data_IF_100434448699
#
_entry.id   IF_100434448699
#
_cell.length_a   1.000
_cell.length_b   1.000
_cell.length_c   1.000
_cell.angle_alpha   90.00
_cell.angle_beta   90.00
_cell.angle_gamma   90.00
#
_symmetry.space_group_name_H-M   'P 1'
#
loop_
_entity.id
_entity.type
_entity.pdbx_description
1 polymer ?
#
# COMPACT_ATOMS: atom_id res chain seq x y z
N UNK A 1 18.38 -18.03 12.74
CA UNK A 1 17.02 -17.67 13.32
C UNK A 1 17.14 -16.27 12.93
N UNK A 2 16.36 -15.48 12.44
CA UNK A 2 15.79 -14.31 11.91
C UNK A 2 15.55 -13.44 13.33
N UNK A 3 15.64 -11.93 13.17
CA UNK A 3 15.45 -11.18 14.26
C UNK A 3 15.64 -9.79 13.63
N UNK A 4 13.49 -9.83 13.65
CA UNK A 4 13.08 -8.19 13.41
C UNK A 4 13.26 -7.31 14.37
N UNK A 5 13.62 -5.88 13.53
CA UNK A 5 14.42 -5.07 14.40
C UNK A 5 13.58 -3.95 14.21
N UNK A 6 13.16 -2.79 15.38
CA UNK A 6 12.46 -1.75 14.90
C UNK A 6 11.14 -1.33 16.17
N UNK A 7 10.43 -0.34 15.90
CA UNK A 7 9.49 0.06 17.12
C UNK A 7 8.28 -1.05 17.25
N UNK A 8 7.77 -1.06 18.47
CA UNK A 8 6.47 -1.24 19.12
C UNK A 8 6.27 -0.23 19.40
N UNK A 9 4.41 0.10 18.76
CA UNK A 9 3.99 1.51 19.42
C UNK A 9 2.60 1.04 19.53
N UNK A 10 1.90 1.81 19.77
CA UNK A 10 0.11 1.77 19.30
C UNK A 10 -0.39 2.21 18.20
N UNK A 11 -1.07 1.55 17.74
CA UNK A 11 -1.41 1.77 16.37
C UNK A 11 -3.59 1.74 16.70
N UNK A 12 -3.85 3.41 16.75
CA UNK A 12 -5.28 3.53 17.01
C UNK A 12 -5.43 3.93 15.42
N UNK A 13 -6.74 2.93 15.07
CA UNK A 13 -7.39 3.34 13.37
C UNK A 13 -8.90 3.95 14.27
N UNK A 14 -9.03 5.38 13.53
CA UNK A 14 -10.08 6.21 13.75
C UNK A 14 -11.87 5.49 13.35
N UNK A 15 -12.45 5.47 14.13
CA UNK A 15 -13.73 4.97 13.32
C UNK A 15 -13.89 5.87 12.14
N UNK A 16 -14.17 5.41 11.26
CA UNK A 16 -15.27 5.35 10.24
C UNK A 16 -16.63 5.07 9.96
N UNK A 17 -17.80 5.25 8.91
CA UNK A 17 -19.14 5.11 8.75
C UNK A 17 -18.83 3.56 8.67
N UNK A 18 -18.00 2.69 8.01
CA UNK A 18 -17.70 1.25 7.99
C UNK A 18 -16.67 0.50 8.71
N UNK A 19 -16.25 0.97 9.66
CA UNK A 19 -15.12 0.16 10.63
C UNK A 19 -15.53 1.20 12.37
N UNK A 20 -15.39 0.35 13.27
CA UNK A 20 -15.24 1.05 14.47
C UNK A 20 -13.86 1.66 14.92
N UNK A 21 -13.51 1.93 15.72
CA UNK A 21 -12.38 2.46 16.28
C UNK A 21 -11.36 1.15 16.68
N UNK A 22 -10.49 1.18 16.80
CA UNK A 22 -9.53 0.16 17.25
C UNK A 22 -7.97 0.57 17.44
N UNK A 23 -7.12 0.03 18.60
CA UNK A 23 -6.35 0.25 19.49
C UNK A 23 -5.85 -1.51 19.30
N UNK A 24 -4.45 -1.23 18.72
CA UNK A 24 -3.48 -2.61 18.98
C UNK A 24 -2.43 -2.30 19.07
N UNK A 25 -1.42 -3.56 19.03
CA UNK A 25 0.26 -3.17 18.94
C UNK A 25 0.23 -2.71 17.44
N UNK A 26 1.27 -2.32 16.88
CA UNK A 26 1.67 -2.17 15.97
C UNK A 26 3.53 -2.04 15.42
N UNK A 27 3.89 -1.26 14.59
CA UNK A 27 5.11 -1.20 14.23
C UNK A 27 5.82 -2.88 13.73
N UNK A 28 6.58 -3.08 14.48
CA UNK A 28 7.60 -4.61 13.88
C UNK A 28 6.33 -5.69 14.38
N UNK A 29 4.96 -5.94 14.84
CA UNK A 29 4.38 -6.63 15.58
C UNK A 29 3.53 -7.24 14.12
N UNK A 30 3.33 -6.53 13.15
CA UNK A 30 2.59 -7.18 11.94
C UNK A 30 3.63 -7.81 11.26
N UNK A 31 4.93 -7.65 11.47
CA UNK A 31 5.72 -8.50 11.19
C UNK A 31 5.89 -9.86 11.62
N UNK A 32 5.90 -9.92 13.08
CA UNK A 32 5.80 -10.89 13.94
C UNK A 32 4.64 -12.00 13.62
N UNK A 33 3.48 -10.86 13.36
CA UNK A 33 2.72 -12.06 13.19
C UNK A 33 2.53 -12.90 11.88
N UNK A 34 2.91 -12.22 10.76
CA UNK A 34 3.60 -12.90 9.86
C UNK A 34 4.50 -13.99 9.66
N UNK A 35 5.35 -13.97 10.81
CA UNK A 35 6.64 -15.09 10.56
C UNK A 35 6.05 -16.40 12.19
N UNK A 36 4.97 -15.44 13.04
CA UNK A 36 4.01 -16.70 13.39
C UNK A 36 3.19 -17.69 12.85
N UNK A 37 2.76 -16.74 11.97
CA UNK A 37 1.89 -17.39 11.03
C UNK A 37 1.90 -18.44 10.05
N UNK A 38 3.26 -18.56 9.55
CA UNK A 38 4.27 -19.15 9.21
C UNK A 38 5.12 -20.65 10.04
N UNK A 39 4.97 -20.39 10.85
CA UNK A 39 5.30 -21.10 12.13
C UNK A 39 6.92 -21.34 11.79
N UNK A 40 7.60 -19.93 11.64
CA UNK A 40 9.09 -19.67 11.13
C UNK A 40 9.40 -19.15 12.94
N UNK A 41 10.71 -19.58 13.86
CA UNK A 41 11.11 -19.35 14.51
C UNK A 41 11.95 -18.47 14.25
N UNK A 42 11.67 -17.05 14.99
CA UNK A 42 12.51 -15.84 15.14
C UNK A 42 12.30 -14.88 16.40
N UNK A 43 12.83 -13.94 16.45
CA UNK A 43 13.12 -13.43 17.64
C UNK A 43 12.90 -11.54 16.97
N UNK A 44 13.03 -10.30 18.36
CA UNK A 44 12.12 -9.56 18.36
C UNK A 44 13.38 -8.97 18.99
N UNK A 45 13.61 -7.73 18.54
CA UNK A 45 14.44 -6.55 19.48
C UNK A 45 14.04 -4.92 19.23
N UNK A 46 13.22 -4.76 20.00
CA UNK A 46 12.62 -3.34 19.88
C UNK A 46 12.53 -1.96 20.77
N UNK A 47 11.95 -1.32 19.88
CA UNK A 47 12.21 0.06 21.18
C UNK A 47 10.71 0.23 20.99
N UNK A 48 10.54 0.80 22.93
CA UNK A 48 9.54 1.17 23.00
C UNK A 48 9.36 1.74 24.67
N UNK A 49 8.26 2.59 24.86
CA UNK A 49 7.76 2.92 26.39
C UNK A 49 8.02 1.83 27.52
N UNK A 50 8.92 2.27 28.51
CA UNK A 50 8.71 0.79 29.45
C UNK A 50 7.08 0.22 29.86
N UNK A 51 6.28 1.59 30.22
CA UNK A 51 4.65 1.21 30.49
C UNK A 51 4.02 0.03 29.10
N UNK A 52 4.62 -0.36 28.03
CA UNK A 52 4.13 -1.00 27.06
C UNK A 52 4.91 -2.26 27.31
N UNK A 53 5.92 -2.36 27.94
CA UNK A 53 6.53 -3.56 28.12
C UNK A 53 6.03 -4.87 28.53
N UNK A 54 5.04 -5.18 29.47
CA UNK A 54 4.27 -6.02 29.83
C UNK A 54 3.43 -6.78 29.04
N UNK A 55 2.25 -5.76 28.05
CA UNK A 55 1.91 -5.88 26.89
C UNK A 55 2.81 -6.49 25.70
N UNK A 56 3.83 -6.36 25.66
CA UNK A 56 4.49 -6.62 24.68
C UNK A 56 4.89 -8.05 25.03
N UNK A 57 5.61 -8.52 25.92
CA UNK A 57 5.54 -9.67 26.79
C UNK A 57 4.59 -10.82 26.44
N UNK A 58 3.47 -10.65 27.08
CA UNK A 58 2.44 -11.51 26.76
C UNK A 58 2.34 -11.57 25.85
N UNK A 59 1.89 -10.53 24.45
CA UNK A 59 1.80 -10.27 23.36
C UNK A 59 2.69 -11.26 22.35
N UNK A 60 3.46 -11.26 22.62
CA UNK A 60 5.16 -12.10 21.70
C UNK A 60 5.35 -13.13 22.31
N UNK A 61 5.12 -13.56 23.21
CA UNK A 61 4.72 -14.73 23.81
C UNK A 61 4.16 -15.65 23.29
N UNK A 62 2.57 -15.10 23.46
CA UNK A 62 1.32 -15.90 22.05
C UNK A 62 1.65 -15.97 21.25
N UNK A 63 2.47 -15.61 20.52
CA UNK A 63 2.99 -15.78 18.74
C UNK A 63 4.01 -16.58 18.80
N UNK A 64 4.79 -16.87 20.00
CA UNK A 64 5.60 -17.84 19.89
C UNK A 64 6.67 -17.37 19.83
N UNK A 65 7.50 -16.09 19.67
CA UNK A 65 8.69 -15.41 19.78
C UNK A 65 9.53 -16.08 20.80
N UNK A 66 10.57 -16.31 20.30
CA UNK A 66 12.16 -17.03 20.94
C UNK A 66 12.55 -16.35 22.01
N UNK A 67 12.97 -15.19 21.45
CA UNK A 67 13.75 -14.29 22.21
C UNK A 67 12.99 -12.54 21.69
N UNK A 68 13.33 -12.23 23.29
CA UNK A 68 12.68 -10.73 23.35
C UNK A 68 13.91 -9.74 23.82
N UNK A 69 13.96 -8.34 22.84
CA UNK A 69 15.38 -7.61 23.23
C UNK A 69 14.69 -6.28 23.48
N UNK A 70 15.15 -5.76 24.02
CA UNK A 70 14.87 -4.44 24.29
C UNK A 70 15.94 -3.57 24.46
N UNK A 71 15.81 -2.57 23.30
CA UNK A 71 17.36 -1.92 22.34
C UNK A 71 17.31 -0.64 23.07
N UNK A 72 15.97 -0.25 23.56
CA UNK A 72 16.04 0.95 24.05
C UNK A 72 14.88 1.66 24.60
N UNK A 73 15.04 2.64 25.38
CA UNK A 73 13.86 3.06 26.21
C UNK A 73 13.18 4.45 25.27
N UNK A 74 11.75 4.02 24.96
CA UNK A 74 11.33 5.84 24.21
C UNK A 74 10.74 6.38 25.21
N UNK A 75 10.99 7.25 25.28
CA UNK A 75 10.60 8.61 26.39
C UNK A 75 9.86 10.04 25.88
N UNK A 76 9.09 10.87 27.06
CA UNK A 76 8.87 11.87 26.42
C UNK A 76 7.33 11.85 25.33
N UNK A 77 6.74 10.92 25.27
CA UNK A 77 5.80 10.97 23.94
C UNK A 77 4.93 9.59 24.52
N UNK A 78 3.33 9.73 23.99
CA UNK A 78 2.80 8.41 24.18
C UNK A 78 2.76 7.09 22.84
N UNK A 79 4.03 7.31 22.23
CA UNK A 79 4.38 6.41 21.23
C UNK A 79 3.11 5.74 20.08
N UNK A 80 2.31 6.61 19.95
CA UNK A 80 0.95 6.42 19.08
C UNK A 80 1.09 6.73 17.85
N UNK A 81 0.54 5.78 16.98
CA UNK A 81 0.66 6.42 15.63
C UNK A 81 -1.02 6.45 15.47
N UNK A 82 -1.96 7.65 15.12
CA UNK A 82 -3.10 7.57 14.42
C UNK A 82 -3.32 7.27 12.75
N UNK A 83 -4.11 6.41 13.33
CA UNK A 83 -4.55 5.90 11.40
C UNK A 83 -6.24 6.59 11.09
N UNK A 84 -6.44 7.48 10.37
CA UNK A 84 -7.64 7.92 9.78
C UNK A 84 -7.96 7.02 9.00
N UNK A 85 -8.11 6.34 8.02
CA UNK A 85 -7.78 5.57 7.30
C UNK A 85 -7.45 4.03 7.70
N UNK A 86 -8.22 2.93 7.74
CA UNK A 86 -7.97 1.47 7.78
C UNK A 86 -7.61 1.00 6.52
N UNK A 87 -7.88 1.58 5.52
CA UNK A 87 -7.71 0.98 3.90
C UNK A 87 -6.59 2.03 2.99
N UNK A 88 -6.19 1.44 2.43
CA UNK A 88 -5.17 2.27 1.26
C UNK A 88 -5.98 2.28 0.12
N UNK A 89 -7.17 3.53 0.37
CA UNK A 89 -7.89 3.42 -0.73
C UNK A 89 -7.29 5.26 -1.61
N UNK A 90 -6.60 5.92 -0.54
CA UNK A 90 -5.66 7.21 -0.93
C UNK A 90 -4.58 7.48 0.32
N UNK A 91 -4.12 8.59 0.79
CA UNK A 91 -3.72 8.89 1.75
C UNK A 91 -4.32 8.30 3.03
N UNK A 92 -3.81 7.25 3.88
CA UNK A 92 -4.28 6.81 5.24
C UNK A 92 -4.17 8.02 5.99
N UNK A 93 -3.46 8.61 6.15
CA UNK A 93 -3.08 10.03 7.08
C UNK A 93 -2.63 9.18 8.57
N UNK A 94 -1.69 8.75 8.03
CA UNK A 94 -0.31 8.19 9.32
C UNK A 94 -0.29 9.74 9.96
N UNK A 95 0.00 9.80 11.39
CA UNK A 95 -0.04 10.71 12.26
C UNK A 95 0.34 10.64 13.46
N UNK A 96 1.55 10.74 13.51
CA UNK A 96 2.25 10.12 15.15
C UNK A 96 2.28 11.14 16.07
N UNK A 97 1.53 10.82 17.25
CA UNK A 97 1.20 11.77 18.54
C UNK A 97 2.39 12.26 19.09
N UNK A 98 2.72 13.29 19.01
CA UNK A 98 3.58 14.18 20.20
C UNK A 98 5.29 13.63 19.24
N UNK A 99 5.47 13.38 18.26
CA UNK A 99 6.67 13.02 17.66
C UNK A 99 8.00 13.82 17.78
N UNK A 100 7.68 15.08 17.65
CA UNK A 100 8.46 16.07 18.20
C UNK A 100 9.49 16.01 19.57
N UNK A 101 8.42 14.93 20.89
CA UNK A 101 8.89 14.92 22.10
C UNK A 101 9.86 13.60 22.07
N UNK A 102 9.99 12.88 20.90
CA UNK A 102 10.69 11.68 21.06
C UNK A 102 12.07 11.55 21.54
N UNK A 103 12.21 11.01 22.34
CA UNK A 103 13.48 10.53 23.16
C UNK A 103 14.22 8.90 23.18
N UNK A 104 15.18 8.81 22.76
CA UNK A 104 15.08 7.17 22.73
C UNK A 104 16.71 6.78 23.60
N UNK A 105 16.67 6.33 24.69
CA UNK A 105 17.35 6.31 25.39
C UNK A 105 18.19 4.28 24.83
N UNK A 106 19.28 4.27 24.31
CA UNK A 106 19.65 3.12 23.76
C UNK A 106 20.77 2.70 24.78
N UNK A 107 20.27 1.15 24.62
CA UNK A 107 21.06 0.05 25.31
C UNK A 107 21.71 -0.67 24.79
N UNK A 108 23.23 -0.22 24.79
CA UNK A 108 24.29 -0.63 23.93
C UNK A 108 24.96 -2.04 24.01
N UNK A 109 24.73 -2.52 25.35
CA UNK A 109 24.44 -3.80 25.47
C UNK A 109 23.58 -4.63 24.67
N UNK A 110 22.41 -4.76 24.92
CA UNK A 110 21.19 -5.00 23.98
C UNK A 110 21.63 -4.98 22.73
N UNK A 111 21.93 -3.89 22.35
CA UNK A 111 22.04 -3.85 20.62
C UNK A 111 23.24 -4.84 20.37
N UNK A 112 24.37 -4.89 21.06
CA UNK A 112 25.78 -6.26 21.13
C UNK A 112 24.67 -7.43 20.70
N UNK A 113 23.59 -8.29 21.20
CA UNK A 113 22.99 -9.12 21.57
C UNK A 113 22.76 -9.08 20.01
N UNK A 114 22.23 -8.66 19.35
CA UNK A 114 22.13 -8.72 17.68
C UNK A 114 23.16 -9.48 16.87
N UNK A 115 24.61 -9.46 17.81
CA UNK A 115 25.39 -10.63 16.64
C UNK A 115 25.23 -11.79 16.56
N UNK A 116 24.02 -12.25 17.54
CA UNK A 116 23.93 -13.47 17.81
C UNK A 116 22.79 -14.02 17.14
N UNK A 117 22.20 -13.40 16.08
CA UNK A 117 21.62 -13.90 15.04
C UNK A 117 22.36 -14.22 13.29
N UNK A 118 21.69 -14.77 12.53
CA UNK A 118 22.01 -14.65 10.94
C UNK A 118 21.45 -13.67 10.64
N UNK A 119 20.42 -13.33 10.63
CA UNK A 119 19.85 -12.29 9.82
C UNK A 119 18.94 -11.16 10.54
N UNK A 120 19.27 -9.98 10.16
CA UNK A 120 17.89 -9.06 10.94
C UNK A 120 17.56 -8.49 9.96
N UNK A 121 16.18 -8.25 10.02
CA UNK A 121 15.32 -7.18 9.46
C UNK A 121 15.02 -6.42 10.32
N UNK A 122 15.58 -4.77 9.40
CA UNK A 122 14.91 -3.51 9.98
C UNK A 122 13.86 -3.32 9.47
N UNK A 123 12.94 -2.23 9.96
CA UNK A 123 11.81 -1.92 9.50
C UNK A 123 11.98 -0.22 10.71
N UNK A 124 12.06 0.39 9.12
CA UNK A 124 12.64 2.03 9.57
C UNK A 124 10.85 2.63 10.69
N UNK A 125 11.30 3.13 11.48
CA UNK A 125 10.76 3.63 12.45
C UNK A 125 11.31 5.21 13.13
N UNK A 126 10.73 5.12 14.64
CA UNK A 126 11.67 6.93 14.88
C UNK A 126 13.32 6.40 15.24
N UNK A 127 13.78 5.37 15.19
CA UNK A 127 15.13 5.30 16.19
C UNK A 127 16.01 5.38 14.72
N UNK A 128 17.51 5.83 14.77
CA UNK A 128 18.34 6.04 14.19
C UNK A 128 18.79 4.52 14.00
N UNK A 129 18.89 4.11 12.60
CA UNK A 129 19.21 2.84 12.19
C UNK A 129 20.61 2.55 12.00
N UNK A 130 21.35 3.67 11.87
CA UNK A 130 22.58 3.56 11.66
C UNK A 130 23.57 3.38 12.86
N UNK A 131 23.03 3.95 14.07
CA UNK A 131 23.72 4.02 15.18
C UNK A 131 23.22 2.76 15.53
N UNK A 132 22.34 1.92 15.55
CA UNK A 132 22.05 0.30 15.70
C UNK A 132 23.62 -0.15 14.86
N UNK A 133 23.04 -0.51 13.30
CA UNK A 133 24.06 -0.93 12.51
C UNK A 133 25.66 -0.99 12.87
N UNK A 134 25.74 0.12 13.89
CA UNK A 134 27.55 0.41 14.04
C UNK A 134 28.03 -0.39 14.96
N UNK A 135 27.02 -1.21 15.93
CA UNK A 135 27.37 -2.01 16.70
C UNK A 135 26.96 -3.45 16.01
N UNK A 136 26.65 -4.02 14.78
CA UNK A 136 26.09 -5.20 14.22
C UNK A 136 27.96 -5.70 13.71
N UNK A 137 27.75 -6.90 13.94
CA UNK A 137 29.25 -7.17 13.24
C UNK A 137 29.50 -7.87 11.21
N UNK A 138 30.31 -7.65 11.11
CA UNK A 138 30.21 -7.84 9.67
C UNK A 138 30.01 -9.97 9.51
N UNK A 139 29.52 -9.99 7.97
CA UNK A 139 29.11 -11.55 7.70
C UNK A 139 27.33 -11.83 8.38
N UNK A 140 26.30 -10.65 8.90
CA UNK A 140 25.03 -11.19 9.59
C UNK A 140 24.21 -10.77 8.19
N UNK A 141 23.22 -11.38 7.56
CA UNK A 141 22.63 -10.64 6.53
C UNK A 141 21.75 -9.85 6.96
N UNK A 142 21.26 -8.47 6.05
CA UNK A 142 20.37 -7.25 6.32
C UNK A 142 19.27 -6.96 5.72
N UNK A 143 18.96 -6.59 5.97
CA UNK A 143 17.06 -5.96 4.68
C UNK A 143 16.58 -5.09 5.79
N UNK A 144 16.09 -4.32 5.11
CA UNK A 144 15.75 -3.06 5.27
C UNK A 144 14.37 -2.47 4.79
N UNK A 145 13.77 -2.36 5.22
CA UNK A 145 12.05 -1.42 4.76
C UNK A 145 12.82 -0.08 5.53
N UNK A 146 12.54 0.89 4.06
CA UNK A 146 12.35 1.96 4.60
C UNK A 146 11.40 3.11 4.01
N UNK A 147 10.77 4.05 4.90
CA UNK A 147 9.32 4.45 4.92
C UNK A 147 9.56 6.21 4.84
N UNK A 148 8.79 6.79 6.03
CA UNK A 148 8.86 8.20 5.83
C UNK A 148 9.70 9.02 6.67
N UNK A 149 10.45 8.38 7.26
CA UNK A 149 12.06 8.59 8.32
C UNK A 149 13.20 8.67 7.01
N UNK A 150 12.88 8.32 5.99
CA UNK A 150 14.36 8.91 4.56
C UNK A 150 13.55 9.48 3.34
N UNK A 151 14.22 10.25 3.55
CA UNK A 151 13.91 11.62 2.49
C UNK A 151 14.80 11.27 1.34
N UNK A 152 16.39 10.64 1.41
CA UNK A 152 17.57 11.14 0.09
C UNK A 152 17.92 9.81 0.66
N UNK A 153 18.79 9.55 -0.67
CA UNK A 153 20.02 8.16 -0.75
C UNK A 153 21.34 8.42 0.31
N UNK A 154 21.31 9.85 0.95
CA UNK A 154 22.33 10.07 1.90
C UNK A 154 22.09 9.57 3.58
N UNK A 155 20.43 9.69 3.29
CA UNK A 155 19.96 9.21 4.54
C UNK A 155 19.35 7.79 5.04
N UNK A 156 20.11 6.97 3.67
CA UNK A 156 19.77 5.51 3.57
C UNK A 156 21.00 4.94 5.15
N UNK A 157 20.82 3.75 5.08
CA UNK A 157 21.40 3.22 6.25
C UNK A 157 22.89 3.00 5.20
N UNK A 158 24.03 3.51 5.35
CA UNK A 158 25.37 3.46 5.33
C UNK A 158 26.41 2.39 5.79
N UNK A 159 26.35 2.10 6.95
CA UNK A 159 27.23 1.66 8.06
C UNK A 159 27.46 0.09 7.63
N UNK A 160 26.38 -0.60 6.74
CA UNK A 160 26.61 -1.92 6.57
C UNK A 160 25.67 -1.72 4.80
N UNK A 161 26.63 -2.86 3.88
CA UNK A 161 26.09 -2.72 2.63
C UNK A 161 24.41 -3.71 2.86
N UNK A 162 23.61 -3.52 2.49
CA UNK A 162 21.86 -4.52 2.99
C UNK A 162 21.78 -5.58 1.72
N UNK A 163 21.46 -6.60 2.16
CA UNK A 163 21.16 -7.65 1.30
C UNK A 163 19.89 -7.46 0.49
N UNK A 164 18.76 -6.95 1.28
CA UNK A 164 17.63 -6.27 0.37
C UNK A 164 17.27 -5.10 0.83
N UNK A 165 16.84 -4.32 0.38
CA UNK A 165 16.15 -2.99 0.51
C UNK A 165 14.66 -2.34 0.08
N UNK A 166 13.82 -2.68 1.04
CA UNK A 166 12.50 -2.36 0.46
C UNK A 166 11.64 -0.99 0.19
N UNK A 167 11.19 -0.37 -0.81
CA UNK A 167 10.60 0.63 -0.27
C UNK A 167 9.28 0.93 -1.11
N UNK A 168 8.77 1.55 -0.68
CA UNK A 168 6.99 1.64 -1.09
C UNK A 168 6.76 3.19 -1.70
N UNK A 169 6.29 2.85 -3.00
CA UNK A 169 5.34 4.18 -3.48
C UNK A 169 5.36 5.29 -2.42
N UNK A 170 4.71 4.98 -1.28
CA UNK A 170 4.12 5.71 -0.20
C UNK A 170 5.31 6.49 0.37
N UNK A 171 6.97 5.75 0.75
CA UNK A 171 7.52 6.52 1.14
C UNK A 171 8.45 7.93 0.35
N UNK A 172 9.37 8.44 1.50
CA UNK A 172 9.81 10.02 0.83
C UNK A 172 10.47 9.93 0.21
N UNK A 173 11.66 9.34 0.30
CA UNK A 173 12.68 8.46 -0.66
C UNK A 173 12.26 8.39 -1.91
N UNK A 174 10.64 7.68 -2.16
CA UNK A 174 10.44 7.07 -3.46
C UNK A 174 9.33 8.52 -4.11
N UNK A 175 8.79 9.37 -3.21
CA UNK A 175 7.95 10.46 -3.58
C UNK A 175 9.54 11.67 -4.11
N UNK A 176 10.45 11.74 -3.32
CA UNK A 176 11.40 12.75 -3.89
C UNK A 176 12.47 12.58 -4.76
N UNK A 177 12.78 11.13 -5.16
CA UNK A 177 13.65 10.52 -6.12
C UNK A 177 13.25 9.54 -7.31
N UNK A 178 12.15 9.33 -7.41
CA UNK A 178 11.32 8.23 -8.56
C UNK A 178 11.49 9.51 -9.44
N UNK A 179 12.06 8.78 -10.47
CA UNK A 179 11.46 9.65 -11.96
C UNK A 179 10.95 8.04 -12.86
N UNK A 180 12.21 7.19 -12.64
CA UNK A 180 11.34 5.91 -13.41
C UNK A 180 12.25 4.77 -12.50
N UNK A 181 11.96 3.14 -13.03
CA UNK A 181 12.64 2.11 -12.23
C UNK A 181 14.06 2.34 -12.22
N UNK A 182 14.57 1.91 -13.44
CA UNK A 182 15.94 2.32 -13.66
C UNK A 182 16.76 3.23 -13.24
N UNK A 183 16.53 4.28 -13.01
CA UNK A 183 17.51 5.57 -12.83
C UNK A 183 16.93 5.23 -10.89
N UNK A 184 16.04 5.41 -10.74
CA UNK A 184 15.89 5.14 -8.93
C UNK A 184 16.75 3.48 -8.30
N UNK A 185 16.64 2.47 -9.56
CA UNK A 185 17.89 1.39 -9.18
C UNK A 185 19.08 1.57 -9.10
N UNK A 186 19.51 2.20 -10.28
CA UNK A 186 20.88 3.10 -10.26
C UNK A 186 20.96 3.67 -9.41
N UNK A 187 20.51 4.78 -8.38
CA UNK A 187 20.38 5.68 -7.42
C UNK A 187 20.75 4.58 -6.07
N UNK A 188 19.99 3.45 -5.76
CA UNK A 188 20.02 2.78 -4.90
C UNK A 188 20.96 1.52 -4.49
N UNK A 189 21.79 1.30 -6.38
CA UNK A 189 22.65 -0.06 -6.38
C UNK A 189 24.35 -0.19 -5.42
N UNK A 190 24.44 1.68 -4.57
CA UNK A 190 25.40 1.38 -4.14
C UNK A 190 24.98 0.95 -2.72
N UNK A 191 23.49 1.13 -1.87
CA UNK A 191 23.11 0.37 -1.09
C UNK A 191 22.72 -1.18 -0.74
N UNK A 192 22.37 -1.37 -1.26
CA UNK A 192 21.86 -2.81 -1.69
C UNK A 192 22.43 -4.05 -2.43
N UNK A 193 22.17 -5.32 -2.38
CA UNK A 193 22.01 -6.23 -3.55
C UNK A 193 20.86 -6.54 -4.43
N UNK A 194 20.12 -6.41 -3.48
CA UNK A 194 17.98 -6.55 -3.88
C UNK A 194 17.73 -5.36 -3.77
N UNK A 195 16.82 -4.96 -4.71
CA UNK A 195 15.85 -3.35 -4.37
C UNK A 195 14.56 -4.00 -4.56
N UNK A 196 13.92 -3.90 -3.49
CA UNK A 196 12.17 -3.94 -4.07
C UNK A 196 10.98 -2.91 -3.98
N UNK A 197 10.80 -2.81 -4.61
CA UNK A 197 9.91 -1.00 -4.89
C UNK A 197 8.37 -2.09 -4.70
N UNK A 198 7.57 -1.97 -3.50
CA UNK A 198 6.24 -1.99 -3.45
C UNK A 198 5.34 -0.99 -3.93
N UNK A 199 4.39 -1.15 -5.03
CA UNK A 199 4.09 -0.53 -6.15
C UNK A 199 2.18 -0.94 -5.64
N UNK A 200 2.08 -0.49 -4.18
CA UNK A 200 0.69 -1.00 -3.64
C UNK A 200 0.04 -1.94 -5.07
N UNK A 201 -1.31 -1.95 -4.97
CA UNK A 201 -2.22 -2.79 -5.41
C UNK A 201 -1.66 -2.88 -7.08
N UNK A 202 -0.87 -2.50 -7.38
CA UNK A 202 -0.07 -2.78 -8.45
C UNK A 202 1.30 -3.69 -8.87
N UNK A 203 1.68 -4.32 -7.66
CA UNK A 203 2.84 -5.35 -7.24
C UNK A 203 3.67 -4.99 -7.30
N UNK A 204 4.61 -5.65 -7.19
CA UNK A 204 6.10 -4.87 -6.76
C UNK A 204 7.15 -5.35 -7.66
N UNK A 205 8.39 -4.25 -8.13
CA UNK A 205 9.70 -4.59 -8.78
C UNK A 205 10.72 -4.75 -8.13
N UNK A 206 11.30 -5.67 -8.77
CA UNK A 206 12.76 -6.12 -8.19
C UNK A 206 13.67 -6.13 -9.17
N UNK A 207 14.87 -5.52 -8.52
CA UNK A 207 16.08 -5.47 -8.66
C UNK A 207 16.99 -6.02 -8.24
N UNK A 208 17.63 -7.08 -8.97
CA UNK A 208 18.31 -8.34 -7.88
C UNK A 208 19.87 -8.41 -9.00
N UNK A 209 20.88 -7.54 -8.14
CA UNK A 209 22.08 -7.29 -8.61
C UNK A 209 23.31 -8.19 -8.77
N UNK A 210 23.15 -8.91 -7.72
CA UNK A 210 23.55 -10.48 -8.33
C UNK A 210 22.93 -11.36 -9.20
N UNK A 211 22.24 -11.47 -9.92
CA UNK A 211 21.70 -12.24 -11.33
C UNK A 211 21.64 -11.12 -12.12
N UNK A 212 21.88 -9.80 -11.54
CA UNK A 212 21.97 -8.73 -13.17
C UNK A 212 20.11 -8.60 -13.56
N UNK A 213 19.11 -9.17 -12.98
CA UNK A 213 18.07 -9.11 -13.63
C UNK A 213 16.99 -8.26 -12.64
N UNK A 214 15.71 -7.81 -13.36
CA UNK A 214 14.64 -7.14 -12.86
C UNK A 214 13.17 -8.02 -13.52
N UNK A 215 12.28 -8.42 -12.32
CA UNK A 215 11.32 -8.96 -12.33
C UNK A 215 10.47 -8.07 -11.51
N UNK A 216 9.06 -8.60 -11.97
CA UNK A 216 7.34 -7.87 -11.60
C UNK A 216 7.08 -9.22 -11.01
N UNK A 217 6.80 -8.79 -9.74
CA UNK A 217 5.78 -9.44 -9.10
C UNK A 217 4.18 -8.86 -8.84
N UNK A 218 3.01 -9.65 -9.26
CA UNK A 218 2.00 -9.54 -9.33
C UNK A 218 1.28 -9.57 -7.66
N UNK A 219 0.07 -8.05 -7.33
CA UNK A 219 -0.32 -8.39 -5.99
C UNK A 219 -1.74 -8.94 -6.20
N UNK A 220 -2.35 -9.78 -5.38
CA UNK A 220 -3.02 -10.24 -4.95
C UNK A 220 -4.37 -9.07 -5.04
N UNK A 221 -5.74 -9.14 -5.75
CA UNK A 221 -6.75 -7.75 -5.64
C UNK A 221 -7.68 -8.48 -5.04
N UNK A 222 -8.46 -8.05 -3.98
CA UNK A 222 -9.08 -7.98 -3.60
C UNK A 222 -10.18 -7.18 -2.59
N UNK A 223 -11.44 -7.37 -2.23
CA UNK A 223 -12.07 -5.66 -1.50
C UNK A 223 -11.44 -6.36 0.23
N UNK A 224 -10.37 -5.40 1.05
CA UNK A 224 -9.73 -5.55 1.91
C UNK A 224 -10.63 -5.03 2.98
N UNK A 225 -10.10 -5.83 4.02
CA UNK A 225 -10.61 -5.14 5.55
C UNK A 225 -9.80 -4.01 6.40
N UNK A 226 -8.71 -4.29 5.83
CA UNK A 226 -7.35 -3.42 6.63
C UNK A 226 -6.34 -3.22 5.58
N UNK A 227 -5.32 -2.45 5.25
CA UNK A 227 -4.14 -2.43 4.54
C UNK A 227 -2.60 -1.63 5.81
N UNK A 228 -2.96 -1.80 6.51
CA UNK A 228 -2.16 -1.34 8.08
C UNK A 228 -1.05 -2.38 8.38
N UNK A 229 0.04 -2.52 8.19
CA UNK A 229 1.15 -3.76 7.92
C UNK A 229 1.24 -4.19 7.06
N UNK A 230 0.62 -4.24 6.27
CA UNK A 230 0.51 -5.25 4.82
C UNK A 230 1.78 -5.04 4.66
N UNK A 231 2.55 -4.65 4.06
CA UNK A 231 3.86 -3.84 3.58
C UNK A 231 4.98 -4.76 4.24
N UNK A 232 5.05 -4.53 5.80
CA UNK A 232 5.57 -5.38 7.00
C UNK A 232 5.57 -6.80 6.68
N UNK A 233 4.48 -7.78 6.36
CA UNK A 233 3.80 -8.64 6.39
C UNK A 233 4.61 -9.55 4.76
N UNK A 234 4.39 -8.54 3.92
CA UNK A 234 5.09 -8.64 2.37
C UNK A 234 7.01 -8.83 2.80
N UNK A 235 7.05 -8.21 2.97
CA UNK A 235 8.69 -7.57 3.36
C UNK A 235 9.32 -9.01 3.59
N UNK A 236 8.98 -9.45 5.22
CA UNK A 236 9.08 -10.37 6.31
C UNK A 236 8.91 -12.03 5.68
N UNK A 237 8.00 -12.04 4.58
CA UNK A 237 7.58 -13.49 4.61
C UNK A 237 8.22 -13.41 2.91
N UNK A 238 8.61 -12.67 2.14
CA UNK A 238 9.66 -12.78 1.25
C UNK A 238 10.85 -13.24 1.25
N UNK A 239 11.18 -12.65 2.49
CA UNK A 239 12.64 -13.54 3.17
C UNK A 239 12.29 -14.64 3.48
N UNK A 240 11.60 -14.96 4.45
CA UNK A 240 11.11 -16.59 4.83
C UNK A 240 10.71 -17.24 4.66
N UNK A 241 9.78 -17.38 3.28
CA UNK A 241 9.26 -18.27 2.73
C UNK A 241 10.06 -19.41 2.42
N UNK A 242 9.66 -20.75 2.60
CA UNK A 242 10.42 -22.07 2.25
C UNK A 242 10.45 -22.42 0.70
N UNK A 243 10.64 -21.31 0.21
CA UNK A 243 10.93 -21.66 -1.78
C UNK A 243 12.36 -21.58 -2.08
N UNK A 244 13.27 -22.10 -2.97
CA UNK A 244 14.70 -22.02 -3.63
C UNK A 244 14.38 -21.14 -4.10
N UNK A 245 13.93 -20.40 -5.02
CA UNK A 245 13.71 -19.06 -5.73
C UNK A 245 13.16 -17.82 -5.08
N UNK A 246 14.12 -16.50 -4.77
CA UNK A 246 13.61 -15.25 -4.13
C UNK A 246 12.52 -15.20 -4.77
N UNK A 247 12.07 -14.97 -6.21
CA UNK A 247 10.96 -14.65 -7.21
C UNK A 247 9.63 -15.69 -6.56
N UNK A 248 9.89 -17.08 -6.38
CA UNK A 248 8.38 -17.60 -5.69
C UNK A 248 8.45 -17.24 -4.40
N UNK A 249 9.45 -16.55 -3.74
CA UNK A 249 9.12 -16.08 -2.17
C UNK A 249 8.54 -15.02 -2.25
N UNK A 250 8.84 -14.38 -3.50
CA UNK A 250 7.81 -13.18 -3.19
C UNK A 250 6.31 -13.24 -4.13
N UNK A 251 6.29 -14.22 -4.71
CA UNK A 251 4.85 -14.53 -5.37
C UNK A 251 4.30 -15.08 -4.60
N UNK A 252 4.73 -15.89 -3.22
CA UNK A 252 4.17 -16.48 -2.31
C UNK A 252 3.82 -15.14 -1.31
N UNK A 253 4.89 -14.36 -0.73
CA UNK A 253 4.47 -13.41 0.40
C UNK A 253 3.20 -12.34 -0.16
N UNK A 254 3.19 -12.10 -1.33
CA UNK A 254 1.74 -11.02 -2.36
C UNK A 254 0.75 -12.10 -2.03
N UNK A 255 0.28 -13.14 -1.98
CA UNK A 255 -0.52 -14.09 -1.11
C UNK A 255 -0.84 -13.88 -0.20
N UNK A 256 0.45 -14.09 1.07
CA UNK A 256 0.14 -13.94 2.17
C UNK A 256 -0.17 -12.79 2.80
N UNK A 257 0.37 -11.69 2.09
CA UNK A 257 0.11 -9.77 2.18
C UNK A 257 -1.66 -9.73 2.28
N UNK A 258 -1.96 -10.56 1.17
CA UNK A 258 -3.92 -10.00 0.87
C UNK A 258 -4.36 -11.17 1.86
N UNK A 259 -4.10 -12.22 2.48
CA UNK A 259 -4.57 -12.72 2.78
C UNK A 259 -4.42 -12.06 4.91
N UNK A 260 -3.21 -11.32 4.70
CA UNK A 260 -3.30 -10.31 6.08
C UNK A 260 -4.16 -9.18 5.36
N UNK A 261 -4.51 -8.65 4.74
CA UNK A 261 -5.36 -7.76 4.47
C UNK A 261 -6.75 -8.23 4.42
N UNK A 262 -7.21 -9.57 4.32
CA UNK A 262 -8.32 -9.69 4.82
C UNK A 262 -9.32 -9.71 5.86
N UNK A 263 -8.15 -10.48 6.99
CA UNK A 263 -8.28 -10.50 8.39
C UNK A 263 -7.79 -9.83 9.79
N UNK A 264 -8.43 -8.67 10.29
CA UNK A 264 -7.68 -8.45 11.63
C UNK A 264 -7.53 -9.96 12.87
N UNK A 265 -8.40 -11.06 12.32
CA UNK A 265 -8.25 -11.78 13.61
C UNK A 265 -6.93 -12.88 13.27
N UNK A 266 -6.47 -13.17 14.40
CA UNK A 266 -4.70 -13.66 13.99
C UNK A 266 -5.06 -15.29 13.97
N UNK A 267 -5.77 -15.65 14.49
CA UNK A 267 -5.97 -17.28 14.04
C UNK A 267 -6.93 -17.55 12.67
N UNK A 268 -7.07 -16.72 12.13
CA UNK A 268 -8.14 -16.71 10.74
C UNK A 268 -7.15 -16.32 9.84
N UNK A 269 -5.90 -15.61 9.44
CA UNK A 269 -4.82 -15.17 9.16
C UNK A 269 -4.07 -16.40 9.33
N UNK A 270 -3.29 -16.96 10.33
CA UNK A 270 -2.36 -18.10 10.55
C UNK A 270 -3.47 -18.70 9.98
N UNK A 271 -4.40 -19.75 10.23
CA UNK A 271 -4.80 -20.67 9.16
C UNK A 271 -5.13 -20.35 7.89
N UNK A 272 -5.39 -19.36 7.22
CA UNK A 272 -5.42 -19.05 5.55
C UNK A 272 -3.93 -19.72 5.24
N UNK A 273 -2.88 -18.48 6.06
CA UNK A 273 -0.99 -19.22 5.78
C UNK A 273 -1.41 -20.43 5.62
N UNK A 274 -1.23 -21.29 6.63
CA UNK A 274 -1.39 -22.81 6.43
C UNK A 274 -1.86 -23.47 5.23
N UNK A 275 -2.85 -22.67 4.81
CA UNK A 275 -3.28 -23.17 3.73
C UNK A 275 -2.57 -23.05 2.66
N UNK A 276 -2.43 -21.43 2.34
CA UNK A 276 -1.30 -21.12 1.08
C UNK A 276 -0.17 -22.21 0.98
N UNK A 277 0.66 -22.78 2.07
CA UNK A 277 1.35 -23.37 2.52
C UNK A 277 1.21 -24.86 2.31
N UNK A 278 0.31 -25.14 1.99
CA UNK A 278 -0.34 -26.42 1.03
C UNK A 278 -0.52 -26.45 0.03
N UNK A 279 -0.79 -25.73 -0.94
CA UNK A 279 -0.81 -24.92 -2.11
C UNK A 279 0.41 -24.92 -3.00
N UNK A 280 0.49 -25.37 -4.14
CA UNK A 280 1.88 -25.70 -4.39
C UNK A 280 2.11 -24.08 -4.91
N UNK A 281 3.12 -23.84 -5.42
CA UNK A 281 3.84 -22.47 -5.79
C UNK A 281 3.31 -22.31 -7.36
N UNK A 282 3.54 -23.50 -7.73
CA UNK A 282 3.19 -22.94 -9.38
C UNK A 282 1.85 -22.85 -9.71
N UNK A 283 0.68 -23.62 -8.75
CA UNK A 283 -0.44 -23.22 -8.59
C UNK A 283 -0.71 -21.96 -8.08
N UNK A 284 0.03 -21.39 -6.92
CA UNK A 284 -0.19 -20.13 -6.81
C UNK A 284 0.14 -18.89 -7.79
N UNK A 285 0.93 -19.29 -8.41
CA UNK A 285 1.85 -18.38 -9.94
C UNK A 285 0.96 -18.38 -11.00
N UNK A 286 0.18 -19.73 -11.29
CA UNK A 286 -0.67 -19.10 -12.11
C UNK A 286 -1.86 -18.54 -12.40
N UNK A 287 -2.19 -18.31 -11.20
CA UNK A 287 -2.96 -17.07 -10.84
C UNK A 287 -2.78 -15.59 -11.43
N UNK A 288 -3.53 -15.23 -12.11
CA UNK A 288 -3.63 -13.76 -12.50
C UNK A 288 -3.29 -13.10 -11.47
N UNK A 289 -2.62 -12.70 -11.51
CA UNK A 289 -2.56 -10.87 -9.91
C UNK A 289 -2.86 -9.67 -10.88
N UNK A 290 -2.44 -8.65 -10.53
CA UNK A 290 -2.39 -7.23 -10.85
C UNK A 290 -1.29 -6.57 -11.09
N UNK A 291 -0.76 -6.53 -12.20
CA UNK A 291 1.15 -5.66 -12.78
C UNK A 291 0.23 -4.18 -13.17
N UNK A 292 0.78 -3.57 -12.91
CA UNK A 292 0.67 -2.06 -13.39
C UNK A 292 1.31 -0.75 -12.71
N UNK A 293 2.65 -0.92 -12.91
CA UNK A 293 3.92 -0.49 -12.80
C UNK A 293 3.67 1.50 -12.17
N UNK A 294 3.94 1.82 -11.76
CA UNK A 294 3.81 3.68 -10.84
C UNK A 294 3.54 4.56 -12.31
N UNK A 295 4.87 4.61 -13.51
CA UNK A 295 4.99 5.22 -14.09
C UNK A 295 4.07 5.47 -15.46
N UNK A 296 3.48 4.02 -15.56
CA UNK A 296 2.11 3.30 -16.35
C UNK A 296 1.10 4.06 -16.06
N UNK A 297 0.80 4.06 -14.92
CA UNK A 297 -0.17 5.11 -14.18
C UNK A 297 -0.76 5.93 -14.71
N UNK A 298 0.52 7.43 -14.52
CA UNK A 298 0.08 8.87 -15.71
C UNK A 298 -0.55 8.19 -17.25
N UNK A 299 -0.65 7.34 -17.73
CA UNK A 299 -1.07 7.51 -18.93
C UNK A 299 -2.71 6.84 -18.51
N UNK A 300 -3.42 6.58 -17.62
CA UNK A 300 -4.30 5.91 -16.56
C UNK A 300 -5.49 7.10 -16.93
N UNK A 301 -6.29 7.65 -17.91
CA UNK A 301 -6.74 8.55 -18.21
C UNK A 301 -8.60 7.85 -17.58
N UNK A 302 -8.92 8.84 -16.73
CA UNK A 302 -10.22 8.60 -16.11
C UNK A 302 -11.13 9.86 -16.02
N UNK A 303 -12.26 9.85 -17.06
CA UNK A 303 -12.94 10.55 -16.87
C UNK A 303 -14.23 10.23 -15.51
N UNK A 304 -14.18 11.58 -15.58
CA UNK A 304 -15.39 11.37 -13.78
C UNK A 304 -16.38 11.92 -14.59
N UNK A 305 -17.14 11.46 -14.26
CA UNK A 305 -18.76 11.81 -14.87
C UNK A 305 -19.44 11.88 -13.51
N UNK A 306 -19.86 13.24 -13.07
CA UNK A 306 -20.47 13.40 -11.43
C UNK A 306 -20.85 15.23 -12.19
N UNK A 307 -22.11 15.22 -11.15
CA UNK A 307 -22.42 16.39 -10.79
C UNK A 307 -21.79 17.69 -10.18
N UNK A 308 -20.70 17.54 -10.53
CA UNK A 308 -19.31 18.40 -9.54
C UNK A 308 -19.93 20.16 -9.66
N UNK A 309 -21.19 20.37 -9.51
CA UNK A 309 -21.93 21.26 -9.35
C UNK A 309 -21.11 22.53 -7.97
N UNK A 310 -20.97 23.87 -7.88
CA UNK A 310 -21.05 24.38 -6.84
C UNK A 310 -21.98 24.38 -6.22
N UNK A 311 -23.61 24.33 -6.28
CA UNK A 311 -24.24 24.08 -5.08
C UNK A 311 -24.50 22.90 -4.84
N UNK A 312 -23.45 21.27 -5.18
CA UNK A 312 -23.98 20.10 -4.61
C UNK A 312 -22.39 20.00 -3.52
N UNK A 313 -22.60 19.18 -2.74
CA UNK A 313 -21.59 18.70 -1.93
C UNK A 313 -20.39 17.56 -2.66
N UNK A 314 -19.79 18.09 -3.03
CA UNK A 314 -18.61 17.42 -4.22
C UNK A 314 -17.52 16.53 -3.11
N UNK A 315 -17.59 16.27 -2.00
CA UNK A 315 -16.96 15.61 -0.98
C UNK A 315 -16.52 14.32 -1.45
N UNK A 316 -17.07 13.68 -1.95
CA UNK A 316 -17.46 12.20 -2.25
C UNK A 316 -16.81 12.24 -3.99
N UNK A 317 -16.76 13.10 -4.79
CA UNK A 317 -16.09 13.10 -5.73
C UNK A 317 -14.59 13.44 -5.92
N UNK A 318 -13.98 14.65 -4.83
CA UNK A 318 -12.41 14.89 -4.56
C UNK A 318 -12.35 13.39 -3.96
N UNK A 319 -12.82 12.82 -2.63
CA UNK A 319 -12.17 12.19 -2.35
C UNK A 319 -12.02 10.81 -3.58
N UNK A 320 -12.91 11.22 -4.37
CA UNK A 320 -12.75 9.54 -5.81
C UNK A 320 -10.82 10.25 -6.34
N UNK A 321 -10.75 11.48 -6.72
CA UNK A 321 -10.21 12.24 -7.08
C UNK A 321 -8.60 11.92 -6.59
N UNK A 322 -8.72 12.49 -5.13
CA UNK A 322 -7.53 12.26 -4.46
C UNK A 322 -6.89 11.43 -4.31
N UNK A 323 -7.93 9.88 -4.24
CA UNK A 323 -7.52 8.39 -4.47
C UNK A 323 -6.71 8.08 -5.77
N UNK A 324 -7.36 8.50 -6.92
CA UNK A 324 -6.82 8.07 -8.16
C UNK A 324 -5.56 9.42 -8.16
N UNK A 325 -5.41 10.15 -7.70
CA UNK A 325 -3.96 11.46 -7.60
C UNK A 325 -2.90 10.73 -6.93
N UNK A 326 -3.42 9.96 -5.84
CA UNK A 326 -2.74 9.60 -4.75
C UNK A 326 -1.74 8.09 -5.62
N UNK A 327 -2.79 7.04 -6.46
CA UNK A 327 -1.62 6.72 -6.95
C UNK A 327 -1.20 6.39 -8.13
N UNK A 328 -1.69 7.87 -8.79
CA UNK A 328 -0.63 8.25 -10.02
C UNK A 328 -1.46 8.10 -11.18
N UNK A 329 -2.52 8.07 -10.93
CA UNK A 329 -4.01 7.90 -12.10
C UNK A 329 -4.44 9.59 -12.26
N UNK A 330 -4.84 9.74 -13.64
CA UNK A 330 -5.40 10.93 -13.74
C UNK A 330 -6.61 11.09 -13.75
N UNK A 331 -6.90 11.51 -13.40
CA UNK A 331 -8.93 12.13 -12.65
C UNK A 331 -8.65 13.05 -14.02
N UNK A 332 -9.87 12.80 -14.75
CA UNK A 332 -9.89 14.04 -16.09
C UNK A 332 -11.70 14.60 -15.42
N UNK A 333 -11.35 15.81 -14.86
CA UNK A 333 -13.16 16.39 -14.28
C UNK A 333 -13.74 17.74 -15.55
N UNK A 334 -14.71 16.80 -16.12
CA UNK A 334 -15.41 17.94 -17.46
C UNK A 334 -15.51 19.36 -16.60
N UNK A 335 -16.14 19.39 -15.83
CA UNK A 335 -16.45 20.34 -14.89
C UNK A 335 -15.19 21.96 -14.80
N UNK A 336 -14.04 20.77 -14.36
CA UNK A 336 -12.91 21.46 -13.93
C UNK A 336 -12.31 22.25 -15.06
N UNK A 337 -12.55 21.34 -16.26
CA UNK A 337 -11.59 21.40 -17.51
C UNK A 337 -11.99 22.33 -18.54
N UNK A 338 -13.15 22.03 -18.77
CA UNK A 338 -13.82 22.71 -19.91
C UNK A 338 -14.98 23.63 -19.37
N UNK A 339 -15.24 23.70 -18.04
CA UNK A 339 -16.35 24.73 -17.13
C UNK A 339 -17.93 23.93 -17.00
N UNK A 340 -18.06 24.93 -16.58
CA UNK A 340 -19.43 24.77 -16.36
C UNK A 340 -20.44 25.59 -17.15
N UNK A 341 -21.62 25.13 -17.77
CA UNK A 341 -22.96 25.56 -18.34
C UNK A 341 -23.11 26.93 -17.74
N UNK A 342 -23.22 28.16 -17.81
CA UNK A 342 -24.23 28.77 -17.57
C UNK A 342 -25.79 29.12 -18.09
N UNK A 343 -26.56 29.78 -16.89
CA UNK A 343 -27.82 30.39 -16.60
C UNK A 343 -28.23 30.82 -17.53
N UNK A 344 -28.81 30.17 -18.46
CA UNK A 344 -29.17 30.63 -20.38
C UNK A 344 -28.21 31.18 -21.45
N UNK A 345 -27.76 30.06 -20.88
CA UNK A 345 -26.50 29.64 -22.18
C UNK A 345 -27.69 29.57 -23.57
N UNK A 346 -26.66 30.09 -24.36
CA UNK A 346 -27.18 29.93 -26.01
C UNK A 346 -26.72 28.72 -26.22
N UNK A 347 -27.13 28.55 -27.90
CA UNK A 347 -27.05 27.04 -28.31
C UNK A 347 -25.53 27.08 -29.18
N UNK A 348 -24.89 28.15 -29.28
CA UNK A 348 -23.44 27.64 -29.53
C UNK A 348 -22.70 27.75 -28.39
N UNK A 349 -22.65 28.16 -27.06
CA UNK A 349 -22.16 27.41 -25.74
C UNK A 349 -22.29 25.96 -25.61
N UNK A 350 -23.54 25.53 -25.31
CA UNK A 350 -24.28 24.38 -25.53
C UNK A 350 -23.57 23.57 -26.35
N UNK A 351 -23.26 23.74 -27.22
CA UNK A 351 -22.93 22.50 -28.43
C UNK A 351 -21.17 23.00 -28.05
N UNK A 352 -20.60 24.07 -27.77
CA UNK A 352 -19.69 24.37 -27.09
C UNK A 352 -18.65 22.75 -26.37
N UNK A 353 -19.87 23.04 -25.41
CA UNK A 353 -19.54 22.43 -24.13
C UNK A 353 -19.30 20.82 -24.35
N UNK A 354 -20.58 20.44 -24.76
CA UNK A 354 -20.77 19.12 -25.44
C UNK A 354 -19.38 18.43 -26.47
N UNK A 355 -19.34 19.57 -27.13
CA UNK A 355 -17.95 19.01 -27.87
C UNK A 355 -17.20 18.65 -26.88
N UNK A 356 -16.70 19.58 -26.69
CA UNK A 356 -15.46 19.37 -25.45
C UNK A 356 -15.52 18.25 -24.12
N UNK A 357 -16.53 18.41 -23.62
CA UNK A 357 -16.96 17.18 -22.99
C UNK A 357 -16.96 15.25 -23.81
N UNK A 358 -17.20 15.51 -24.57
CA UNK A 358 -17.37 14.53 -25.85
C UNK A 358 -15.83 13.96 -26.36
N UNK A 359 -14.78 15.13 -26.40
CA UNK A 359 -13.18 14.97 -26.88
C UNK A 359 -12.68 14.69 -25.54
N UNK A 360 -12.93 15.11 -24.40
CA UNK A 360 -12.57 14.77 -23.17
C UNK A 360 -12.63 13.14 -23.01
N UNK A 361 -14.05 12.99 -23.15
CA UNK A 361 -14.25 11.55 -22.32
C UNK A 361 -13.45 10.63 -24.24
N UNK A 362 -13.57 10.96 -24.99
CA UNK A 362 -12.61 10.12 -26.37
C UNK A 362 -11.23 10.22 -25.27
N UNK A 363 -10.23 10.65 -24.91
CA UNK A 363 -9.11 10.75 -24.47
C UNK A 363 -9.20 9.87 -23.62
N UNK A 364 -10.44 9.45 -23.00
CA UNK A 364 -9.81 8.59 -21.21
C UNK A 364 -10.56 6.91 -22.37
N UNK A 365 -9.64 5.82 -20.96
CA UNK A 365 -9.45 4.52 -21.27
C UNK A 365 -10.60 3.96 -20.27
N UNK A 366 -11.00 5.09 -19.34
CA UNK A 366 -11.79 4.69 -18.47
C UNK A 366 -13.23 5.81 -17.84
N UNK A 367 -13.96 5.26 -17.53
CA UNK A 367 -15.20 6.18 -17.13
C UNK A 367 -15.14 5.64 -15.35
N UNK A 368 -15.67 6.82 -14.28
CA UNK A 368 -16.20 6.14 -13.21
C UNK A 368 -16.97 7.53 -12.94
N UNK A 369 -18.47 7.02 -12.80
CA UNK A 369 -19.79 7.91 -12.60
C UNK A 369 -19.67 8.21 -10.88
N UNK A 370 -20.00 9.06 -10.24
CA UNK A 370 -20.02 9.39 -9.12
C UNK A 370 -21.66 9.76 -8.61
N UNK A 371 -22.11 8.92 -8.11
CA UNK A 371 -23.92 8.89 -8.08
C UNK A 371 -24.17 9.55 -6.82
N UNK A 372 -24.46 11.43 -6.72
CA UNK A 372 -25.20 11.99 -5.46
C UNK A 372 -26.47 12.26 -5.84
N UNK A 373 -26.92 12.38 -6.84
CA UNK A 373 -28.52 12.25 -7.42
C UNK A 373 -28.34 11.83 -9.13
N UNK A 374 -29.81 11.86 -8.95
CA UNK A 374 -30.42 11.14 -10.71
C UNK A 374 -29.96 11.92 -11.33
N UNK A 375 -28.46 12.71 -11.57
CA UNK A 375 -28.22 13.87 -12.75
C UNK A 375 -28.24 13.42 -14.35
N UNK A 376 -28.81 13.84 -15.23
CA UNK A 376 -29.18 13.16 -16.64
C UNK A 376 -27.63 13.17 -17.13
N UNK A 377 -26.72 14.23 -17.28
CA UNK A 377 -25.83 14.51 -17.67
C UNK A 377 -24.97 12.98 -17.42
N UNK A 378 -24.65 12.79 -16.33
CA UNK A 378 -24.07 12.03 -15.98
C UNK A 378 -24.06 10.05 -16.03
N UNK A 379 -25.67 10.13 -16.70
CA UNK A 379 -26.18 8.72 -16.90
C UNK A 379 -26.11 8.72 -18.23
N UNK A 380 -26.25 9.80 -18.97
CA UNK A 380 -25.73 10.11 -20.69
C UNK A 380 -24.36 9.86 -20.61
N UNK A 381 -23.87 9.77 -20.02
CA UNK A 381 -22.09 9.75 -19.93
C UNK A 381 -21.84 8.42 -19.74
N UNK A 382 -22.28 7.82 -18.64
CA UNK A 382 -22.24 6.34 -18.31
C UNK A 382 -22.78 5.66 -19.67
N UNK A 383 -23.85 5.81 -20.50
CA UNK A 383 -24.30 5.30 -21.77
C UNK A 383 -23.43 5.14 -22.77
N UNK A 384 -22.75 6.16 -22.56
CA UNK A 384 -22.11 6.53 -24.04
C UNK A 384 -20.69 6.30 -23.82
N UNK A 385 -20.41 6.26 -22.65
CA UNK A 385 -19.20 5.16 -22.37
C UNK A 385 -19.07 3.88 -22.77
N UNK A 386 -19.94 3.67 -21.92
CA UNK A 386 -20.39 1.80 -22.05
C UNK A 386 -20.66 1.31 -23.58
N UNK A 387 -21.32 2.34 -24.31
CA UNK A 387 -21.73 1.77 -25.59
C UNK A 387 -20.33 2.31 -26.98
N UNK A 388 -19.37 2.85 -26.23
CA UNK A 388 -18.34 2.78 -26.83
C UNK A 388 -17.08 1.57 -26.54
N UNK A 389 -17.48 0.66 -25.31
CA UNK A 389 -16.39 -0.65 -24.95
C UNK A 389 -15.72 0.39 -24.18
N UNK A 390 -15.73 1.48 -23.61
CA UNK A 390 -14.96 2.13 -22.83
C UNK A 390 -15.15 1.45 -20.93
N UNK A 391 -14.41 0.66 -19.90
CA UNK A 391 -14.71 0.33 -18.97
C UNK A 391 -15.36 1.09 -17.99
N UNK A 392 -16.61 1.13 -17.68
CA UNK A 392 -17.91 2.44 -16.98
C UNK A 392 -17.77 1.29 -15.32
N UNK A 393 -17.11 2.16 -15.06
CA UNK A 393 -17.56 2.14 -12.94
C UNK A 393 -18.64 2.97 -12.34
N UNK A 394 -19.12 2.54 -11.36
CA UNK A 394 -20.52 3.46 -10.81
C UNK A 394 -19.66 3.27 -9.51
N UNK A 395 -19.75 4.45 -8.90
CA UNK A 395 -19.43 5.36 -7.16
C UNK A 395 -20.70 5.80 -6.98
N UNK A 396 -21.36 4.22 -6.21
CA UNK A 396 -22.89 5.01 -5.48
C UNK A 396 -22.34 5.17 -4.32
N UNK A 397 -22.23 6.09 -3.60
CA UNK A 397 -21.69 6.04 -2.12
C UNK A 397 -23.19 6.40 -1.25
N UNK A 398 -24.61 7.06 -1.86
CA UNK A 398 -25.71 7.23 -1.44
C UNK A 398 -26.75 5.46 -1.82
N UNK A 399 -26.02 4.95 -2.43
CA UNK A 399 -27.09 3.63 -2.93
C UNK A 399 -28.52 4.04 -3.98
N UNK A 400 -28.10 5.23 -4.53
CA UNK A 400 -29.19 5.48 -5.20
C UNK A 400 -29.40 4.33 -6.84
N UNK A 401 -28.75 3.66 -6.94
CA UNK A 401 -28.46 3.34 -8.20
C UNK A 401 -29.15 1.85 -8.36
N UNK A 402 -30.40 1.96 -8.77
CA UNK A 402 -32.11 1.15 -8.20
C UNK A 402 -32.42 0.64 -10.19
N UNK A 403 -31.95 1.38 -10.95
CA UNK A 403 -32.57 1.24 -12.61
C UNK A 403 -31.32 -0.07 -13.08
N UNK A 404 -32.38 -0.95 -13.37
CA UNK A 404 -31.77 -1.83 -14.73
C UNK A 404 -30.55 -1.39 -15.33
N UNK A 405 -30.79 -0.04 -16.29
CA UNK A 405 -29.84 0.04 -17.24
C UNK A 405 -28.44 0.23 -16.62
N UNK A 406 -28.88 0.95 -15.38
CA UNK A 406 -27.34 1.47 -14.35
C UNK A 406 -26.84 0.70 -13.57
N UNK A 407 -27.72 -0.62 -13.03
CA UNK A 407 -26.65 -1.86 -12.48
C UNK A 407 -26.18 -2.78 -13.41
N UNK A 408 -26.66 -2.95 -14.44
CA UNK A 408 -25.87 -4.07 -15.36
C UNK A 408 -25.32 -3.37 -16.31
N UNK A 409 -25.32 -2.47 -17.17
CA UNK A 409 -24.59 -1.75 -18.17
C UNK A 409 -22.99 -1.53 -17.62
N UNK A 410 -22.79 -0.67 -16.54
CA UNK A 410 -21.88 -0.70 -16.01
C UNK A 410 -20.62 -2.03 -16.11
N UNK A 411 -19.27 -1.93 -15.76
CA UNK A 411 -18.72 -3.04 -15.59
C UNK A 411 -18.64 -3.48 -14.68
N UNK A 412 -18.78 -2.43 -13.36
CA UNK A 412 -19.10 -2.65 -11.97
C UNK A 412 -19.82 -1.27 -11.30
N UNK A 413 -20.91 -1.72 -10.37
CA UNK A 413 -21.62 -0.42 -9.28
C UNK A 413 -21.26 -0.64 -7.76
N UNK A 414 -20.50 0.31 -7.24
CA UNK A 414 -20.25 -0.10 -5.63
C UNK A 414 -20.36 0.86 -5.11
N UNK A 415 -21.07 1.11 -3.84
CA UNK A 415 -20.81 1.98 -2.73
C UNK A 415 -19.61 1.92 -2.06
N UNK A 416 -18.98 1.38 -2.29
CA UNK A 416 -17.32 0.97 -1.37
C UNK A 416 -16.41 1.67 -2.67
N UNK A 417 -16.02 2.60 -2.32
CA UNK A 417 -14.73 3.23 -2.91
C UNK A 417 -13.39 2.24 -2.82
N UNK A 418 -13.34 1.29 -1.93
CA UNK A 418 -12.15 0.43 -2.09
C UNK A 418 -12.29 -0.82 -3.08
N UNK A 419 -13.80 -1.32 -3.33
CA UNK A 419 -13.86 -2.17 -4.56
C UNK A 419 -13.65 -1.06 -5.76
N UNK A 420 -13.96 -0.01 -5.97
CA UNK A 420 -13.57 0.39 -7.10
C UNK A 420 -12.45 0.52 -7.54
N UNK A 421 -11.44 1.17 -6.23
CA UNK A 421 -10.22 1.13 -7.14
C UNK A 421 -9.71 -0.19 -7.02
N UNK A 422 -10.18 -0.99 -6.39
CA UNK A 422 -9.18 -2.52 -6.88
C UNK A 422 -9.83 -3.11 -7.75
N UNK A 423 -11.04 -2.54 -8.37
CA UNK A 423 -11.68 -2.69 -10.17
C UNK A 423 -10.54 -1.99 -10.82
N UNK A 424 -10.24 -0.41 -10.49
CA UNK A 424 -9.66 0.56 -11.43
C UNK A 424 -7.71 -0.25 -11.82
N UNK A 425 -7.11 -1.07 -10.35
CA UNK A 425 -6.25 -1.71 -10.97
C UNK A 425 -6.18 -2.49 -12.00
N UNK A 426 -7.48 -3.60 -11.44
CA UNK A 426 -7.75 -5.02 -12.46
C UNK A 426 -7.82 -4.68 -13.55
N UNK A 427 -8.35 -3.47 -14.18
CA UNK A 427 -8.93 -3.09 -15.60
C UNK A 427 -7.76 -2.61 -16.18
N UNK A 428 -6.82 -1.57 -15.60
CA UNK A 428 -6.24 -1.06 -16.06
C UNK A 428 -4.61 -2.48 -16.34
N UNK A 429 -4.63 -2.93 -15.46
CA UNK A 429 -2.98 -4.20 -15.40
C UNK A 429 -3.81 -4.88 -16.39
N UNK A 430 -4.70 -5.27 -16.81
CA UNK A 430 -5.77 -6.24 -18.28
C UNK A 430 -5.21 -5.18 -19.32
N UNK A 431 -5.25 -4.33 -19.20
CA UNK A 431 -4.99 -3.12 -20.59
C UNK A 431 -3.56 -2.87 -20.72
N UNK A 432 -2.53 -2.99 -19.71
CA UNK A 432 -0.88 -2.70 -19.84
C UNK A 432 -0.53 -4.13 -19.90
N UNK A 433 -1.12 -5.30 -19.65
CA UNK A 433 -0.90 -7.07 -20.32
C UNK A 433 -1.06 -7.25 -21.59
N UNK A 434 -2.47 -6.86 -22.01
CA UNK A 434 -2.50 -6.73 -23.39
C UNK A 434 -1.79 -5.56 -24.48
N UNK A 435 -1.41 -4.58 -23.95
CA UNK A 435 -0.07 -3.79 -24.70
C UNK A 435 -1.46 -2.66 -25.34
N UNK A 436 -2.23 -2.70 -24.85
CA UNK A 436 -3.67 -1.38 -25.20
C UNK A 436 -3.23 -0.12 -24.26
N UNK A 437 -2.64 -0.09 -23.40
CA UNK A 437 -2.54 1.19 -22.49
C UNK A 437 -0.86 1.86 -23.10
#
# INVERSE_FOLDING_TARGET
>A
MICLVGDILTDVTLATSDSPLKMRLGGIVHAARALWAMDVEYAVAYFAPVYMDSHIEIFLKEHDCKALIKLGNVSNCPYTMLIQEVKEIGNQGYEFLYHDDIDIDYDLTAIKELNGFDELIFISGNYDMNRVLKCVEDGIRIHCDVANNVNGEDELPNEKNLDTLFISTSSNIFKNKFTDFDSFCTLLKPHAKRIVLKENRGGSRVYDSTLGEVYQIPSQTSPITHSVGVGDVYDVVSLAAPYDTYQEQLFFASWVAMEYALTTFPDNFKHSVRTLLKTSINELMSQSGCILPWEVRERCQIYIAAPDFSFVDTRPINILCDSLNYHNFVARRPIKENGQMTEGADKTERIGLFCEDMALLGKCNMLIAVLLYNDPGTLIEVGLAAQRGIPTLVYDPIRIADNCMLTELPTLVSSDLDVIMAKVFTEYSKQFKNGTL
#
